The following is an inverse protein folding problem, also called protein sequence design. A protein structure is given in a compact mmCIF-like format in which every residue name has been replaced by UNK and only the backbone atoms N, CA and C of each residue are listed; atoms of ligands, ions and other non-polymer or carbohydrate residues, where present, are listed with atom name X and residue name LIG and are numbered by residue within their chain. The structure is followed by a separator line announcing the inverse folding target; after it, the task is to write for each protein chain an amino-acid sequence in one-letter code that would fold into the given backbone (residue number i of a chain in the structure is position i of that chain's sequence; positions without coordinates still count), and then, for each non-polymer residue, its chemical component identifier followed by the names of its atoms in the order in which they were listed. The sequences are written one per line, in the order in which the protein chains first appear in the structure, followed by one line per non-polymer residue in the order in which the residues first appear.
data_IF_314664834011
#
_entry.id   IF_314664834011
#
_cell.length_a   1.000
_cell.length_b   1.000
_cell.length_c   1.000
_cell.angle_alpha   90.00
_cell.angle_beta   90.00
_cell.angle_gamma   90.00
#
_symmetry.space_group_name_H-M   'P 1'
#
loop_
_entity.id
_entity.type
_entity.pdbx_description
1 polymer ?
#
# COMPACT_ATOMS: atom_id res chain seq x y z
N UNK A 1 20.05 8.42 9.59
CA UNK A 1 21.07 8.91 8.72
C UNK A 1 22.22 8.23 9.32
N UNK A 2 22.57 7.89 8.05
CA UNK A 2 23.91 6.70 8.30
C UNK A 2 24.75 6.84 6.86
N UNK A 3 26.07 7.75 6.95
CA UNK A 3 27.05 8.23 5.93
C UNK A 3 27.64 7.00 5.11
N UNK A 4 27.42 7.27 3.66
CA UNK A 4 28.42 6.49 2.71
C UNK A 4 28.42 7.85 1.83
N UNK A 5 29.92 8.01 1.38
CA UNK A 5 30.21 8.81 0.36
C UNK A 5 30.50 8.27 -0.79
N UNK A 6 30.33 8.53 -1.95
CA UNK A 6 29.57 9.46 -2.59
C UNK A 6 28.74 9.24 -3.50
N UNK A 7 28.29 9.79 -4.69
CA UNK A 7 28.53 11.28 -5.08
C UNK A 7 27.28 12.18 -5.59
N UNK A 8 26.39 12.15 -4.52
CA UNK A 8 25.52 13.19 -4.56
C UNK A 8 24.53 13.32 -3.02
N UNK A 9 23.87 12.16 -2.47
CA UNK A 9 23.25 11.46 -1.92
C UNK A 9 22.17 12.82 -1.89
N UNK A 10 21.50 13.54 -2.99
CA UNK A 10 20.24 14.20 -3.19
C UNK A 10 19.15 13.54 -2.56
N UNK A 11 18.36 14.30 -1.26
CA UNK A 11 16.94 13.51 -1.70
C UNK A 11 16.32 13.92 -2.97
N UNK A 12 15.75 12.26 -2.76
CA UNK A 12 14.99 12.10 -4.24
C UNK A 12 13.99 12.01 -3.78
N UNK A 13 12.94 12.78 -4.31
CA UNK A 13 11.22 12.05 -4.00
C UNK A 13 10.77 11.05 -4.59
N UNK A 14 9.57 10.80 -4.55
CA UNK A 14 9.23 9.10 -5.28
C UNK A 14 8.75 9.68 -6.47
N UNK A 15 8.28 10.76 -7.13
CA UNK A 15 7.73 11.21 -8.45
C UNK A 15 9.11 11.63 -9.34
N UNK A 16 10.57 11.59 -8.67
CA UNK A 16 11.67 11.50 -9.51
C UNK A 16 11.74 9.84 -9.69
N UNK A 17 11.55 8.84 -8.30
CA UNK A 17 12.20 7.71 -8.81
C UNK A 17 10.86 6.88 -9.78
N UNK A 18 9.82 7.33 -9.43
CA UNK A 18 8.51 7.14 -11.12
C UNK A 18 9.36 7.20 -12.25
N UNK A 19 10.01 8.76 -12.34
CA UNK A 19 10.63 9.32 -13.81
C UNK A 19 11.25 8.25 -14.46
N UNK A 20 11.81 7.90 -13.11
CA UNK A 20 13.67 6.94 -13.35
C UNK A 20 13.53 5.52 -14.33
N UNK A 21 12.14 5.19 -13.35
CA UNK A 21 12.13 3.84 -13.28
C UNK A 21 11.53 3.61 -14.52
N UNK A 22 10.83 4.53 -15.22
CA UNK A 22 9.40 4.62 -16.29
C UNK A 22 10.84 4.90 -17.74
N UNK A 23 12.34 5.54 -17.51
CA UNK A 23 13.02 5.54 -18.37
C UNK A 23 13.73 4.62 -18.81
N UNK A 24 13.91 4.17 -17.53
CA UNK A 24 14.57 3.21 -17.45
C UNK A 24 14.67 1.37 -18.04
N UNK A 25 12.65 1.76 -17.95
CA UNK A 25 12.48 0.46 -18.59
C UNK A 25 11.72 0.57 -20.35
N UNK A 26 11.31 2.49 -20.35
CA UNK A 26 11.25 2.53 -22.30
C UNK A 26 12.90 2.43 -22.37
N UNK A 27 13.60 3.12 -22.32
CA UNK A 27 15.03 3.74 -23.16
C UNK A 27 15.79 2.36 -23.85
N UNK A 28 16.41 0.67 -22.23
CA UNK A 28 16.91 0.11 -22.30
C UNK A 28 16.11 -0.66 -23.60
N UNK A 29 15.00 -0.71 -24.09
CA UNK A 29 14.35 -1.60 -24.90
C UNK A 29 15.27 -1.41 -26.36
N UNK A 30 14.60 -2.70 -27.02
CA UNK A 30 15.74 -2.68 -28.81
C UNK A 30 15.40 -1.48 -29.29
N UNK A 31 14.51 -0.86 -29.43
CA UNK A 31 14.51 0.04 -30.01
C UNK A 31 14.46 1.52 -29.72
N UNK A 32 14.18 1.76 -28.60
CA UNK A 32 14.74 3.00 -28.11
C UNK A 32 16.70 3.13 -27.90
N UNK A 33 17.20 1.91 -27.51
CA UNK A 33 18.40 1.91 -27.55
C UNK A 33 19.69 2.01 -28.77
N UNK A 34 18.75 1.20 -29.43
CA UNK A 34 19.04 1.90 -31.09
C UNK A 34 19.19 3.58 -31.25
N UNK A 35 17.66 4.02 -31.20
CA UNK A 35 17.85 5.35 -31.31
C UNK A 35 18.40 6.32 -30.83
N UNK A 36 18.78 5.92 -29.12
CA UNK A 36 19.34 6.34 -28.19
C UNK A 36 20.94 6.78 -29.20
N UNK A 37 21.13 5.75 -29.58
CA UNK A 37 22.85 5.38 -29.52
C UNK A 37 23.12 6.06 -30.76
N UNK A 38 22.23 6.03 -32.16
CA UNK A 38 21.87 7.20 -33.01
C UNK A 38 21.96 8.50 -33.12
N UNK A 39 21.13 8.74 -31.98
CA UNK A 39 21.80 10.10 -31.39
C UNK A 39 22.62 10.86 -30.86
N UNK A 40 23.01 10.19 -30.12
CA UNK A 40 24.54 10.25 -29.37
C UNK A 40 25.88 9.95 -30.29
N UNK A 41 25.84 9.19 -31.13
CA UNK A 41 27.03 8.80 -31.91
C UNK A 41 27.44 9.24 -33.30
N UNK A 42 25.87 9.75 -33.71
CA UNK A 42 26.25 9.91 -35.38
C UNK A 42 26.16 8.97 -35.99
N UNK A 43 26.10 7.54 -35.42
CA UNK A 43 26.09 5.89 -36.63
C UNK A 43 25.35 5.83 -36.93
N UNK A 44 25.55 5.00 -38.20
CA UNK A 44 24.28 4.18 -39.19
C UNK A 44 23.47 3.35 -38.57
N UNK A 45 22.25 3.09 -38.94
CA UNK A 45 21.45 1.71 -38.15
C UNK A 45 22.08 1.12 -37.80
N UNK A 46 22.67 0.21 -38.86
CA UNK A 46 23.66 -1.11 -38.50
C UNK A 46 23.91 -0.95 -37.57
N UNK A 47 25.68 -0.01 -37.35
CA UNK A 47 26.30 0.47 -35.79
C UNK A 47 25.26 0.65 -34.80
N UNK A 48 24.51 1.16 -34.84
CA UNK A 48 23.05 1.77 -33.82
C UNK A 48 22.45 0.21 -33.26
N UNK A 49 22.29 -0.47 -34.18
CA UNK A 49 21.38 -2.33 -33.90
C UNK A 49 22.85 -3.12 -32.94
N UNK A 50 23.39 -2.42 -32.76
CA UNK A 50 24.33 -3.45 -31.72
C UNK A 50 23.14 -3.75 -30.26
N UNK A 51 23.21 -4.90 -29.62
CA UNK A 51 22.77 -5.33 -27.79
C UNK A 51 22.89 -4.10 -27.04
N UNK A 52 21.76 -3.84 -26.61
CA UNK A 52 21.63 -3.12 -25.17
C UNK A 52 22.29 -1.65 -25.74
N UNK A 53 21.82 -1.18 -24.22
CA UNK A 53 22.00 0.49 -24.02
C UNK A 53 23.45 0.67 -23.10
N UNK A 54 24.65 1.23 -22.73
CA UNK A 54 25.33 1.30 -21.58
C UNK A 54 24.88 2.87 -20.95
N UNK A 55 24.92 2.33 -19.42
CA UNK A 55 24.52 3.22 -18.61
C UNK A 55 25.16 4.74 -18.42
N UNK A 56 26.41 4.79 -19.25
CA UNK A 56 26.53 5.68 -19.98
C UNK A 56 25.64 6.80 -21.13
N UNK A 57 25.24 5.96 -21.84
CA UNK A 57 24.14 6.38 -23.08
C UNK A 57 22.92 7.09 -22.50
N UNK A 58 22.75 6.28 -21.39
CA UNK A 58 21.25 6.63 -20.69
C UNK A 58 21.86 7.73 -20.19
N UNK A 59 22.32 7.96 -19.16
CA UNK A 59 22.63 9.31 -18.78
C UNK A 59 23.25 10.12 -19.40
N UNK A 60 23.69 9.88 -20.29
CA UNK A 60 24.02 11.27 -21.19
C UNK A 60 22.64 11.90 -22.42
N UNK A 61 22.00 10.83 -22.65
CA UNK A 61 20.56 10.86 -23.21
C UNK A 61 19.93 11.64 -22.63
N UNK A 62 19.92 11.30 -20.86
CA UNK A 62 18.47 11.66 -20.24
C UNK A 62 19.00 13.14 -19.51
N UNK A 63 20.50 13.52 -19.66
CA UNK A 63 20.79 14.85 -19.27
C UNK A 63 20.45 15.63 -20.28
N UNK A 64 20.92 15.05 -21.68
CA UNK A 64 20.62 16.32 -23.09
C UNK A 64 19.47 16.77 -23.14
N UNK A 65 18.19 15.69 -22.96
CA UNK A 65 17.32 15.97 -23.21
C UNK A 65 15.95 16.50 -21.79
N UNK A 66 17.42 16.82 -20.57
CA UNK A 66 16.55 17.08 -19.57
C UNK A 66 15.48 16.66 -18.84
N UNK A 67 15.73 14.88 -19.30
CA UNK A 67 14.06 14.19 -19.11
C UNK A 67 13.86 13.80 -17.51
N UNK A 68 14.69 14.40 -16.85
CA UNK A 68 14.62 13.89 -15.48
C UNK A 68 14.31 15.23 -14.45
N UNK A 69 14.73 16.84 -15.11
CA UNK A 69 14.64 17.97 -14.66
C UNK A 69 15.52 18.74 -14.04
N UNK A 70 17.12 17.55 -14.17
CA UNK A 70 18.16 17.76 -13.82
C UNK A 70 19.14 16.99 -14.55
N UNK A 71 20.73 17.11 -13.99
CA UNK A 71 21.37 15.22 -15.01
C UNK A 71 20.88 14.50 -14.68
N UNK A 72 21.28 13.38 -15.58
CA UNK A 72 21.27 11.98 -14.85
C UNK A 72 21.95 11.17 -13.87
N UNK A 73 23.33 11.84 -14.19
CA UNK A 73 24.25 11.68 -13.27
C UNK A 73 24.21 11.87 -12.04
N UNK A 74 23.11 12.91 -11.54
CA UNK A 74 22.65 13.06 -9.94
C UNK A 74 21.98 11.49 -9.25
N UNK A 75 21.57 11.51 -10.34
CA UNK A 75 20.82 10.50 -9.94
C UNK A 75 21.74 8.65 -9.93
N UNK A 76 23.08 8.93 -9.99
CA UNK A 76 23.65 7.60 -10.84
C UNK A 76 23.48 6.46 -9.79
N UNK A 77 23.77 6.81 -8.09
CA UNK A 77 23.42 5.54 -7.78
C UNK A 77 21.86 5.15 -7.43
N UNK A 78 21.06 5.76 -7.67
CA UNK A 78 19.48 5.26 -8.07
C UNK A 78 19.21 4.51 -9.41
N UNK A 79 20.10 4.79 -9.85
CA UNK A 79 20.34 4.61 -11.52
C UNK A 79 20.62 2.89 -11.23
N UNK A 80 21.85 2.71 -10.99
CA UNK A 80 22.01 1.29 -10.74
C UNK A 80 21.53 0.12 -9.32
N UNK A 81 20.97 1.02 -8.58
CA UNK A 81 20.36 0.59 -7.86
C UNK A 81 19.05 -0.25 -8.08
N UNK A 82 18.46 0.67 -9.58
CA UNK A 82 17.09 0.34 -10.06
C UNK A 82 17.41 -0.82 -10.81
N UNK A 83 18.53 -0.50 -11.63
CA UNK A 83 19.07 -1.48 -12.61
C UNK A 83 18.84 -3.01 -11.70
N UNK A 84 19.77 -2.97 -10.94
CA UNK A 84 19.93 -3.95 -10.37
C UNK A 84 18.73 -4.95 -9.76
N UNK A 85 17.66 -3.94 -9.45
CA UNK A 85 16.34 -4.72 -8.90
C UNK A 85 15.92 -4.84 -10.40
N UNK A 86 15.72 -4.44 -11.38
CA UNK A 86 14.75 -4.52 -12.83
C UNK A 86 15.40 -5.70 -13.43
N UNK A 87 16.85 -6.14 -13.17
CA UNK A 87 17.50 -7.48 -13.21
C UNK A 87 16.99 -8.76 -12.78
N UNK A 88 16.80 -8.34 -11.70
CA UNK A 88 16.35 -9.15 -10.12
C UNK A 88 14.89 -9.96 -10.82
N UNK A 89 14.35 -9.24 -11.09
CA UNK A 89 12.55 -9.15 -11.38
C UNK A 89 12.66 -9.22 -13.04
N UNK A 90 13.73 -9.74 -13.77
CA UNK A 90 13.87 -9.96 -15.10
C UNK A 90 13.41 -9.41 -16.22
N UNK A 91 13.06 -7.63 -16.08
CA UNK A 91 12.61 -6.33 -16.57
C UNK A 91 13.58 -6.55 -17.68
N UNK A 92 14.49 -6.20 -17.47
CA UNK A 92 15.56 -6.10 -18.15
C UNK A 92 16.72 -7.25 -17.61
N UNK A 93 17.60 -7.17 -19.14
CA UNK A 93 19.12 -8.06 -18.65
C UNK A 93 20.19 -7.42 -18.97
N UNK A 94 21.38 -8.01 -17.76
CA UNK A 94 22.45 -7.25 -17.92
C UNK A 94 23.27 -8.11 -18.83
N UNK A 95 24.09 -7.49 -19.53
CA UNK A 95 24.95 -7.74 -21.11
C UNK A 95 26.44 -8.33 -20.47
N UNK A 96 26.87 -9.20 -20.30
CA UNK A 96 28.20 -9.07 -19.91
C UNK A 96 28.96 -8.14 -21.06
N UNK A 97 29.69 -7.22 -20.35
CA UNK A 97 30.73 -6.57 -20.94
C UNK A 97 32.38 -6.94 -20.86
N UNK A 98 33.39 -7.42 -21.77
CA UNK A 98 34.35 -7.67 -21.04
C UNK A 98 35.48 -6.39 -21.43
N UNK A 99 35.70 -5.18 -20.29
CA UNK A 99 36.33 -3.60 -20.70
C UNK A 99 35.13 -2.30 -20.24
N UNK A 100 35.40 -1.97 -19.97
CA UNK A 100 34.86 -0.34 -19.66
C UNK A 100 35.30 0.31 -18.45
N UNK A 101 34.44 1.36 -18.02
CA UNK A 101 34.37 2.21 -16.39
C UNK A 101 33.51 0.85 -15.85
N UNK A 102 33.67 0.62 -14.68
CA UNK A 102 32.64 -0.39 -13.86
C UNK A 102 31.25 0.20 -13.42
N UNK A 103 30.70 -0.31 -13.58
CA UNK A 103 28.93 0.44 -13.73
C UNK A 103 28.49 1.63 -15.03
N UNK A 104 29.59 2.47 -15.38
CA UNK A 104 29.37 3.18 -16.76
C UNK A 104 28.94 2.22 -17.57
N UNK A 105 29.98 1.49 -17.61
CA UNK A 105 30.15 0.70 -19.06
C UNK A 105 29.63 -0.59 -19.27
N UNK A 106 28.29 -0.51 -18.11
CA UNK A 106 27.57 -1.75 -18.06
C UNK A 106 26.09 -1.77 -18.88
N UNK A 107 26.28 -2.67 -19.90
CA UNK A 107 24.96 -2.74 -20.95
C UNK A 107 23.72 -3.75 -20.11
N UNK A 108 22.80 -2.77 -20.75
CA UNK A 108 21.26 -3.92 -20.33
C UNK A 108 20.74 -3.78 -21.86
N UNK A 109 19.63 -4.51 -21.56
CA UNK A 109 18.65 -4.36 -22.71
C UNK A 109 17.27 -5.29 -22.03
N UNK A 110 16.44 -4.94 -22.54
CA UNK A 110 14.92 -5.11 -22.13
C UNK A 110 14.49 -5.78 -24.06
N UNK A 111 13.59 -7.05 -23.52
CA UNK A 111 12.92 -7.54 -24.27
C UNK A 111 11.29 -7.20 -24.52
N UNK A 112 10.78 -6.65 -23.40
CA UNK A 112 9.78 -6.06 -23.33
C UNK A 112 8.95 -5.22 -24.43
N UNK A 113 7.64 -4.99 -24.62
CA UNK A 113 7.38 -3.37 -24.98
C UNK A 113 7.10 -2.66 -23.69
N UNK A 114 7.25 -1.24 -24.30
CA UNK A 114 6.74 -0.30 -23.15
C UNK A 114 5.84 -0.93 -22.68
N UNK A 115 5.12 -0.13 -21.60
CA UNK A 115 3.72 -0.54 -21.18
C UNK A 115 2.96 1.24 -21.88
N UNK A 116 1.66 0.87 -22.25
CA UNK A 116 1.08 1.98 -22.26
C UNK A 116 0.90 3.23 -21.14
N UNK A 117 0.77 4.35 -21.63
CA UNK A 117 0.53 5.84 -20.77
C UNK A 117 0.11 5.83 -19.88
N UNK A 118 -1.21 4.80 -20.17
CA UNK A 118 -2.22 4.64 -18.33
C UNK A 118 -2.03 3.69 -17.42
N UNK A 119 -1.27 2.95 -17.95
CA UNK A 119 -0.38 2.22 -16.72
C UNK A 119 0.43 2.93 -16.30
N UNK A 120 1.17 3.97 -16.61
CA UNK A 120 2.27 4.49 -16.05
C UNK A 120 1.63 5.59 -14.84
N UNK A 121 0.42 5.89 -15.03
CA UNK A 121 -0.72 6.70 -13.80
C UNK A 121 -0.44 5.65 -12.82
N UNK A 122 -0.52 4.30 -12.60
CA UNK A 122 -0.87 3.20 -11.51
C UNK A 122 0.48 3.11 -10.46
N UNK A 123 -0.50 3.28 -9.44
CA UNK A 123 0.46 2.78 -7.94
C UNK A 123 1.56 1.15 -8.34
N UNK A 124 0.89 0.28 -9.30
CA UNK A 124 1.42 -1.23 -9.38
C UNK A 124 2.63 -1.00 -10.29
N UNK A 125 2.56 -0.11 -11.14
CA UNK A 125 3.85 0.08 -11.64
C UNK A 125 5.06 0.55 -11.31
N UNK A 126 5.24 0.82 -10.21
CA UNK A 126 6.60 1.77 -9.61
C UNK A 126 6.53 0.44 -8.26
N UNK A 127 5.50 0.28 -7.21
CA UNK A 127 6.04 -0.76 -5.72
C UNK A 127 6.31 -1.48 -6.18
N UNK A 128 6.49 -2.21 -6.84
CA UNK A 128 7.33 -3.40 -7.28
C UNK A 128 8.82 -3.26 -7.21
N UNK A 129 9.42 -2.13 -7.72
CA UNK A 129 10.32 -1.37 -7.28
C UNK A 129 10.83 -0.82 -5.83
N UNK A 130 9.61 0.56 -5.85
CA UNK A 130 10.18 1.11 -4.39
C UNK A 130 9.43 0.72 -3.41
N UNK A 131 8.59 -0.79 -3.16
CA UNK A 131 8.11 -1.10 -2.45
C UNK A 131 7.34 -0.51 -1.29
N UNK A 132 7.48 -0.90 0.06
CA UNK A 132 6.37 -0.83 1.27
C UNK A 132 5.98 0.80 1.56
N UNK A 133 7.27 1.68 1.63
CA UNK A 133 7.49 2.98 1.79
C UNK A 133 7.10 3.87 0.91
N UNK A 134 7.03 3.60 -1.30
CA UNK A 134 5.98 4.41 -1.76
C UNK A 134 4.62 3.97 -1.63
N UNK A 135 4.10 2.31 -1.19
CA UNK A 135 2.71 2.73 -1.12
C UNK A 135 2.27 3.35 -0.10
N UNK A 136 3.09 3.24 0.95
CA UNK A 136 2.83 4.31 2.08
C UNK A 136 2.12 5.70 1.64
N UNK A 137 2.98 6.46 0.92
CA UNK A 137 3.66 8.02 0.75
C UNK A 137 2.02 7.93 -0.29
N UNK A 138 1.98 7.00 -1.33
CA UNK A 138 0.29 7.11 -2.10
C UNK A 138 -0.39 6.76 -1.67
N UNK A 139 -0.34 5.81 -0.60
CA UNK A 139 -1.78 5.54 -0.45
C UNK A 139 -2.63 6.26 0.97
N UNK A 140 -1.36 6.85 1.90
CA UNK A 140 -1.90 7.64 3.56
C UNK A 140 -2.86 8.68 2.79
N UNK A 141 -3.24 9.23 1.67
CA UNK A 141 -3.76 10.76 1.65
C UNK A 141 -5.57 9.91 1.23
N UNK A 142 -5.53 8.42 0.86
CA UNK A 142 -6.61 8.04 0.97
C UNK A 142 -7.75 7.24 1.73
N UNK A 143 -6.41 7.48 2.79
CA UNK A 143 -7.24 6.29 4.15
C UNK A 143 -7.70 7.69 4.86
N UNK A 144 -9.26 7.15 5.04
CA UNK A 144 -10.28 7.95 6.09
C UNK A 144 -10.13 7.26 7.15
N UNK A 145 -10.55 8.91 7.93
CA UNK A 145 -10.83 8.99 9.49
C UNK A 145 -12.34 8.93 9.81
N UNK A 146 -13.22 7.74 10.58
CA UNK A 146 -14.59 8.04 10.62
C UNK A 146 -14.54 8.10 12.10
N UNK A 147 -15.43 9.47 12.72
CA UNK A 147 -16.16 9.46 14.26
C UNK A 147 -17.03 9.38 14.25
N UNK A 148 -17.75 8.48 15.17
CA UNK A 148 -18.67 7.79 15.64
C UNK A 148 -19.41 7.97 17.13
N UNK A 149 -20.34 8.23 17.22
CA UNK A 149 -20.63 8.39 18.48
C UNK A 149 -21.84 7.61 18.72
N UNK A 150 -21.61 6.50 20.22
CA UNK A 150 -22.55 5.39 20.50
C UNK A 150 -23.75 5.98 21.41
N UNK A 151 -24.51 5.01 21.69
CA UNK A 151 -26.44 5.37 22.47
C UNK A 151 -25.63 5.89 23.59
N UNK A 152 -24.67 5.95 24.51
CA UNK A 152 -24.40 6.16 25.28
C UNK A 152 -23.71 7.65 26.21
N UNK A 153 -23.03 8.25 24.16
CA UNK A 153 -22.68 9.39 23.99
C UNK A 153 -21.04 9.45 24.20
N UNK A 154 -20.15 8.12 24.10
CA UNK A 154 -19.04 7.75 24.37
C UNK A 154 -18.52 7.84 22.48
N UNK A 155 -17.49 8.45 22.17
CA UNK A 155 -16.72 8.69 21.28
C UNK A 155 -15.72 7.75 20.30
N UNK A 156 -15.74 6.99 19.63
CA UNK A 156 -15.13 5.74 19.06
C UNK A 156 -14.68 6.45 17.49
N UNK A 157 -13.51 6.09 17.11
CA UNK A 157 -12.76 5.92 15.61
C UNK A 157 -12.94 4.30 14.96
N UNK A 158 -13.27 4.70 13.74
CA UNK A 158 -12.44 3.86 12.80
C UNK A 158 -12.22 4.25 11.39
N UNK A 159 -11.46 3.73 10.97
CA UNK A 159 -10.91 4.07 9.80
C UNK A 159 -12.03 2.99 7.91
N UNK A 160 -11.46 3.85 7.05
CA UNK A 160 -12.13 3.58 5.79
C UNK A 160 -10.60 3.99 4.84
N UNK A 161 -11.36 3.20 3.58
CA UNK A 161 -10.39 3.42 2.42
C UNK A 161 -11.33 4.38 0.95
N UNK A 162 -10.83 5.78 1.06
CA UNK A 162 -11.40 6.38 -0.29
C UNK A 162 -11.11 5.43 -1.63
N UNK A 163 -12.11 5.23 -2.10
CA UNK A 163 -12.29 4.12 -3.34
C UNK A 163 -13.14 4.94 -4.49
N UNK A 164 -13.63 5.79 -4.85
CA UNK A 164 -13.43 6.77 -5.87
C UNK A 164 -13.89 7.94 -5.13
N UNK A 165 -13.66 8.81 -5.98
CA UNK A 165 -14.18 10.57 -5.42
C UNK A 165 -15.07 10.70 -4.59
N UNK A 166 -15.93 10.15 -4.34
CA UNK A 166 -17.18 10.53 -3.23
C UNK A 166 -17.38 9.49 -2.64
N UNK A 167 -17.07 7.76 -2.57
CA UNK A 167 -17.25 6.62 -1.66
C UNK A 167 -16.21 6.20 -0.80
N UNK A 168 -16.46 5.88 0.74
CA UNK A 168 -15.24 5.50 1.27
C UNK A 168 -15.91 4.16 1.97
N UNK A 169 -15.21 2.88 1.60
CA UNK A 169 -15.55 1.86 1.99
C UNK A 169 -14.77 1.61 3.16
N UNK A 170 -16.00 0.91 4.38
CA UNK A 170 -15.55 0.74 5.92
C UNK A 170 -16.09 -0.56 6.42
N UNK A 171 -15.93 -1.00 7.53
CA UNK A 171 -16.51 -2.13 7.89
C UNK A 171 -18.04 -1.59 8.66
N UNK A 172 -19.06 -2.68 8.74
CA UNK A 172 -20.63 -2.07 8.78
C UNK A 172 -20.43 -1.67 10.52
N UNK A 173 -19.76 -2.63 11.12
CA UNK A 173 -19.60 -2.36 12.15
C UNK A 173 -19.05 -1.17 13.48
N UNK A 174 -18.65 -0.33 11.80
CA UNK A 174 -17.94 0.90 12.52
C UNK A 174 -19.15 2.00 12.62
N UNK A 175 -19.99 1.64 11.66
CA UNK A 175 -21.60 2.85 11.46
C UNK A 175 -22.58 2.43 11.90
N UNK A 176 -22.67 0.71 12.08
CA UNK A 176 -24.05 0.57 12.34
C UNK A 176 -24.63 1.34 14.05
N UNK A 177 -25.79 1.76 13.87
CA UNK A 177 -26.18 1.77 15.31
C UNK A 177 -25.73 3.05 16.19
N UNK A 178 -25.21 3.90 15.48
CA UNK A 178 -24.05 4.67 16.07
C UNK A 178 -24.20 6.28 15.48
N UNK A 179 -24.47 7.53 15.89
CA UNK A 179 -24.14 9.02 15.07
C UNK A 179 -22.62 9.26 14.50
N UNK A 180 -23.05 9.26 13.05
CA UNK A 180 -21.60 9.79 12.33
C UNK A 180 -21.43 10.84 12.97
N UNK A 181 -20.54 11.67 13.61
CA UNK A 181 -19.96 12.82 13.79
C UNK A 181 -18.82 13.78 12.61
N UNK A 182 -18.11 12.94 11.76
CA UNK A 182 -16.98 13.15 11.07
C UNK A 182 -16.53 12.08 10.63
N UNK A 183 -16.39 12.49 9.38
CA UNK A 183 -15.67 11.73 8.34
C UNK A 183 -15.02 12.39 7.49
N UNK A 184 -13.95 12.13 7.59
CA UNK A 184 -12.30 13.32 7.61
C UNK A 184 -11.22 12.28 6.36
N UNK A 185 -11.57 12.94 5.16
CA UNK A 185 -10.04 12.39 4.32
C UNK A 185 -8.70 13.60 4.16
N UNK A 186 -7.91 12.94 4.16
CA UNK A 186 -6.71 14.11 4.36
C UNK A 186 -6.78 15.58 5.06
N UNK A 187 -7.42 15.13 6.70
CA UNK A 187 -7.25 16.30 7.52
C UNK A 187 -9.06 17.02 6.91
N UNK A 188 -9.38 16.92 6.37
CA UNK A 188 -10.40 17.76 5.59
C UNK A 188 -11.94 16.76 5.91
N UNK A 189 -12.55 17.43 6.70
CA UNK A 189 -14.08 17.53 6.58
C UNK A 189 -15.52 16.78 5.60
N UNK A 190 -16.09 15.63 5.42
CA UNK A 190 -16.89 15.70 4.26
C UNK A 190 -18.52 15.40 5.08
N UNK A 191 -19.01 16.04 4.30
CA UNK A 191 -20.62 15.79 4.86
C UNK A 191 -21.20 14.62 4.15
N UNK A 192 -21.79 13.60 4.71
CA UNK A 192 -22.23 12.29 4.60
C UNK A 192 -23.81 12.31 3.68
N UNK A 193 -23.87 11.68 2.63
CA UNK A 193 -24.91 11.81 1.71
C UNK A 193 -25.70 10.75 1.98
N UNK A 194 -25.44 9.56 2.01
CA UNK A 194 -25.90 8.23 2.37
C UNK A 194 -24.95 6.95 2.93
N UNK A 195 -25.77 5.93 3.31
CA UNK A 195 -24.55 4.80 3.47
C UNK A 195 -25.61 3.24 2.91
N UNK A 196 -24.43 2.78 2.50
CA UNK A 196 -24.64 1.60 1.72
C UNK A 196 -24.23 0.25 2.63
N UNK A 197 -25.08 -1.10 3.21
CA UNK A 197 -24.79 -1.68 4.20
C UNK A 197 -24.71 -2.92 3.71
N UNK A 198 -24.01 -4.01 3.83
CA UNK A 198 -23.84 -5.22 3.66
C UNK A 198 -23.70 -6.04 5.28
N UNK A 199 -24.80 -6.05 5.91
CA UNK A 199 -24.61 -7.54 7.13
C UNK A 199 -23.87 -8.49 6.65
N UNK A 200 -24.10 -8.93 5.79
CA UNK A 200 -23.50 -10.61 4.98
C UNK A 200 -22.35 -10.30 5.17
N UNK A 201 -21.40 -9.63 5.09
CA UNK A 201 -19.67 -9.55 4.89
C UNK A 201 -19.34 -8.19 5.52
N UNK A 202 -20.62 -7.88 6.49
CA UNK A 202 -19.45 -6.55 7.75
C UNK A 202 -19.05 -5.00 6.92
N UNK A 203 -19.46 -4.75 5.46
CA UNK A 203 -19.00 -3.77 4.78
C UNK A 203 -19.68 -3.22 5.05
N UNK A 204 -19.82 -1.74 4.78
CA UNK A 204 -20.38 -0.18 4.89
C UNK A 204 -19.64 0.47 3.56
N UNK A 205 -20.13 1.34 2.75
CA UNK A 205 -19.73 2.38 2.33
C UNK A 205 -20.34 3.44 2.40
N UNK A 206 -19.82 4.51 2.66
CA UNK A 206 -20.42 6.00 2.78
C UNK A 206 -20.21 6.84 1.90
N UNK A 207 -21.38 7.30 1.23
CA UNK A 207 -20.99 8.08 0.17
C UNK A 207 -20.68 9.78 0.86
N UNK A 208 -20.22 10.31 0.41
CA UNK A 208 -19.81 11.89 0.71
C UNK A 208 -20.13 13.13 -0.18
N UNK A 209 -19.91 14.26 -0.16
CA UNK A 209 -19.44 15.44 -1.13
C UNK A 209 -18.48 14.84 -1.89
N UNK A 210 -18.46 15.47 -2.90
CA UNK A 210 -16.89 14.88 -3.51
C UNK A 210 -15.59 15.63 -3.42
N UNK A 211 -14.98 14.47 -3.51
CA UNK A 211 -13.61 14.58 -2.79
C UNK A 211 -12.56 15.10 -3.84
N UNK A 212 -11.92 16.31 -4.14
CA UNK A 212 -10.66 16.27 -5.07
C UNK A 212 -9.74 15.35 -5.24
N UNK A 213 -9.70 13.86 -4.42
CA UNK A 213 -8.65 12.88 -4.64
C UNK A 213 -9.59 11.91 -5.90
N UNK A 214 -8.71 11.80 -6.25
CA UNK A 214 -8.86 10.38 -7.42
C UNK A 214 -7.90 9.19 -7.16
N UNK A 215 -8.65 8.10 -6.35
CA UNK A 215 -8.02 6.65 -5.85
C UNK A 215 -8.04 6.09 -7.02
N UNK A 216 -8.51 5.92 -8.30
CA UNK A 216 -8.85 5.21 -9.77
C UNK A 216 -7.56 4.73 -10.21
N UNK A 217 -6.36 4.85 -9.88
CA UNK A 217 -4.72 4.31 -10.37
C UNK A 217 -4.21 4.24 -9.27
N UNK A 218 -4.54 4.62 -7.32
CA UNK A 218 -3.84 4.09 -6.45
C UNK A 218 -4.36 2.90 -5.98
N UNK A 219 -5.98 2.23 -5.92
CA UNK A 219 -6.50 1.93 -5.40
C UNK A 219 -7.03 0.37 -6.43
N UNK A 220 -6.01 -0.15 -6.61
CA UNK A 220 -6.16 -1.34 -7.60
C UNK A 220 -6.59 -2.86 -6.79
N UNK A 221 -7.52 -3.90 -6.59
CA UNK A 221 -8.35 -4.14 -5.99
C UNK A 221 -7.13 -5.76 -6.70
N UNK A 222 -6.81 -6.12 -5.66
CA UNK A 222 -6.18 -7.90 -6.75
C UNK A 222 -6.18 -8.68 -5.34
N UNK A 223 -6.11 -10.16 -5.66
CA UNK A 223 -6.14 -11.17 -4.92
C UNK A 223 -4.58 -11.12 -4.03
N UNK A 224 -4.64 -11.26 -2.41
CA UNK A 224 -3.53 -11.35 -1.84
C UNK A 224 -2.73 -12.52 -1.64
N UNK A 225 -1.43 -12.97 -1.94
CA UNK A 225 -0.91 -14.24 -1.56
C UNK A 225 -0.24 -14.05 -0.50
N UNK A 226 -0.03 -15.72 0.15
CA UNK A 226 0.70 -16.09 0.85
C UNK A 226 1.91 -15.81 0.89
N UNK A 227 2.57 -15.58 2.24
CA UNK A 227 3.75 -14.53 2.25
C UNK A 227 4.12 -13.09 1.34
N UNK A 228 3.00 -12.40 0.91
CA UNK A 228 2.95 -11.29 0.24
C UNK A 228 3.24 -10.17 1.88
N UNK A 229 4.40 -9.42 1.84
CA UNK A 229 4.68 -8.02 2.59
C UNK A 229 3.20 -7.36 2.54
N UNK A 230 2.63 -6.82 3.72
CA UNK A 230 1.58 -6.03 3.65
C UNK A 230 1.89 -4.60 4.20
N UNK A 231 1.10 -3.15 4.06
CA UNK A 231 0.86 -2.56 5.52
C UNK A 231 -0.80 -2.66 5.67
N UNK A 232 -0.92 -2.65 6.62
CA UNK A 232 -2.35 -2.21 7.13
C UNK A 232 -2.19 -0.53 8.01
N UNK A 233 -2.96 0.44 7.57
CA UNK A 233 -3.20 1.22 7.86
C UNK A 233 -4.61 1.82 8.43
N UNK A 234 -4.59 2.78 9.48
CA UNK A 234 -5.58 3.26 10.17
C UNK A 234 -5.16 4.11 11.40
N UNK A 235 -6.21 4.65 11.78
CA UNK A 235 -6.21 5.54 13.09
C UNK A 235 -6.89 5.49 14.74
N UNK A 236 -5.97 4.03 14.99
CA UNK A 236 -6.47 3.59 16.63
C UNK A 236 -6.02 4.78 17.42
N UNK A 237 -6.90 5.21 18.01
CA UNK A 237 -6.60 6.09 18.93
C UNK A 237 -5.44 6.01 20.53
N UNK A 238 -4.54 6.63 20.70
CA UNK A 238 -3.24 6.45 21.10
C UNK A 238 -3.46 7.15 22.68
N UNK A 239 -3.79 6.47 23.82
CA UNK A 239 -3.59 7.51 24.99
C UNK A 239 -2.75 8.32 25.44
N UNK A 240 -3.41 9.25 25.87
CA UNK A 240 -2.27 10.07 25.82
C UNK A 240 -2.00 11.58 24.96
N UNK A 241 -2.31 11.16 23.94
CA UNK A 241 -2.19 11.61 22.38
C UNK A 241 -3.22 12.45 22.33
N UNK A 242 -2.86 13.65 21.85
CA UNK A 242 -4.22 14.71 21.62
C UNK A 242 -4.77 14.34 19.84
N UNK A 243 -3.71 14.02 18.72
CA UNK A 243 -3.96 14.02 17.52
C UNK A 243 -4.27 12.61 17.26
N UNK A 244 -4.81 12.45 16.21
CA UNK A 244 -5.07 10.72 15.96
C UNK A 244 -3.81 10.60 14.27
N UNK A 245 -3.10 10.60 14.74
CA UNK A 245 -2.09 10.07 13.25
C UNK A 245 -2.14 8.76 12.76
N UNK A 246 -2.33 9.05 11.43
CA UNK A 246 -2.37 7.73 10.20
C UNK A 246 -0.98 6.88 10.95
N UNK A 247 -1.63 5.73 11.43
CA UNK A 247 -0.89 4.33 12.35
C UNK A 247 -0.50 3.40 10.80
N UNK A 248 0.58 3.33 10.15
CA UNK A 248 0.87 2.31 9.50
C UNK A 248 1.87 1.61 9.80
N UNK A 249 1.65 0.27 9.82
CA UNK A 249 1.86 -0.85 10.54
C UNK A 249 2.10 -1.91 9.37
N UNK A 250 3.35 -2.35 9.15
CA UNK A 250 3.93 -3.59 7.90
C UNK A 250 3.34 -4.85 8.42
N UNK A 251 3.30 -5.89 8.01
CA UNK A 251 2.79 -7.67 8.17
C UNK A 251 3.24 -8.27 6.97
N UNK A 252 2.35 -9.85 7.37
CA UNK A 252 2.81 -10.30 6.26
C UNK A 252 1.41 -11.47 6.46
N UNK A 253 0.67 -11.50 4.98
CA UNK A 253 -0.60 -13.13 4.99
C UNK A 253 0.26 -13.84 4.79
N UNK A 254 -0.31 -14.53 5.85
CA UNK A 254 0.33 -15.85 6.90
C UNK A 254 -0.40 -17.12 6.06
N UNK A 255 -1.77 -16.69 5.76
CA UNK A 255 -2.54 -17.70 5.03
C UNK A 255 -3.90 -17.21 4.59
N UNK A 256 -4.57 -17.88 3.90
CA UNK A 256 -5.63 -17.44 2.90
C UNK A 256 -6.62 -18.76 3.72
N UNK A 257 -7.99 -18.25 4.05
CA UNK A 257 -8.73 -18.99 4.93
C UNK A 257 -10.67 -18.79 4.83
N UNK A 258 -11.29 -19.80 5.01
CA UNK A 258 -12.62 -19.26 5.26
C UNK A 258 -13.33 -19.59 6.21
N UNK A 259 -14.42 -17.98 6.74
CA UNK A 259 -14.53 -18.26 8.42
C UNK A 259 -15.76 -18.46 8.75
N UNK A 260 -16.27 -18.84 9.93
CA UNK A 260 -17.37 -19.42 10.03
C UNK A 260 -19.06 -19.19 9.23
N UNK A 261 -18.34 -18.04 8.72
CA UNK A 261 -19.86 -17.85 7.67
C UNK A 261 -19.89 -17.93 6.13
N UNK A 262 -18.58 -18.64 5.64
CA UNK A 262 -18.38 -19.33 4.46
C UNK A 262 -18.01 -17.76 3.51
N UNK A 263 -17.16 -17.15 4.15
CA UNK A 263 -16.66 -15.51 3.47
C UNK A 263 -14.86 -16.35 3.87
N UNK A 264 -14.37 -15.85 2.33
CA UNK A 264 -12.83 -16.07 2.61
C UNK A 264 -12.34 -15.36 3.05
N UNK A 265 -11.42 -15.17 4.16
CA UNK A 265 -10.43 -13.92 4.12
C UNK A 265 -9.08 -14.33 4.57
N UNK A 266 -8.47 -13.14 4.78
CA UNK A 266 -7.10 -13.01 4.95
C UNK A 266 -6.43 -13.61 6.29
N UNK A 267 -5.46 -14.13 6.36
CA UNK A 267 -5.05 -13.89 7.42
C UNK A 267 -3.67 -13.51 7.92
N UNK A 268 -3.53 -12.66 8.46
CA UNK A 268 -2.17 -11.70 8.21
C UNK A 268 -1.53 -11.06 9.76
N UNK A 269 0.18 -11.29 10.12
CA UNK A 269 0.54 -10.82 11.25
C UNK A 269 0.70 -9.15 11.13
N UNK A 270 0.03 -8.34 11.60
CA UNK A 270 0.30 -6.99 12.17
C UNK A 270 -0.06 -6.61 13.41
N UNK A 271 0.30 -4.90 13.69
CA UNK A 271 -0.25 -4.91 15.09
C UNK A 271 -1.80 -4.05 15.14
N UNK A 272 -2.85 -4.64 14.83
CA UNK A 272 -3.81 -4.06 15.20
C UNK A 272 -4.55 -3.48 16.36
N UNK A 273 -5.28 -2.43 16.16
CA UNK A 273 -6.20 -2.31 17.27
C UNK A 273 -7.90 -1.85 17.40
N UNK A 274 -8.51 -1.40 18.14
CA UNK A 274 -9.74 -0.51 18.32
C UNK A 274 -8.96 0.80 17.26
N UNK A 275 -10.07 0.71 16.10
CA UNK A 275 -9.71 2.31 15.33
C UNK A 275 -8.99 2.30 14.06
N UNK A 276 -8.32 0.53 13.63
CA UNK A 276 -8.13 -0.17 12.67
C UNK A 276 -9.06 -0.34 11.44
N UNK A 277 -10.33 -0.86 12.40
CA UNK A 277 -11.01 -1.51 11.71
C UNK A 277 -11.91 -0.42 10.43
N UNK A 278 -12.43 -1.25 9.15
CA UNK A 278 -12.58 -0.61 7.65
C UNK A 278 -10.87 -0.02 7.48
N UNK A 279 -10.10 -0.12 7.81
CA UNK A 279 -8.55 0.42 7.54
C UNK A 279 -7.79 -0.33 6.24
N UNK A 280 -7.60 -0.33 4.97
CA UNK A 280 -7.31 -1.20 4.04
C UNK A 280 -5.77 -1.57 4.36
N UNK A 281 -5.66 -3.12 3.42
CA UNK A 281 -4.20 -3.70 3.70
C UNK A 281 -4.15 -3.47 2.24
N UNK A 282 -2.75 -2.67 1.97
CA UNK A 282 -2.21 -3.26 0.71
C UNK A 282 -0.93 -3.83 0.74
N UNK A 283 -0.29 -4.59 -0.66
CA UNK A 283 0.74 -5.34 -0.42
C UNK A 283 1.80 -4.70 -0.52
N UNK A 284 2.93 -4.77 -1.17
CA UNK A 284 4.46 -4.20 -1.31
C UNK A 284 4.31 -4.37 -2.85
N UNK A 285 3.20 -4.44 -3.61
CA UNK A 285 3.24 -4.54 -5.30
C UNK A 285 2.75 -3.38 -5.45
N UNK A 286 1.75 -2.84 -4.54
CA UNK A 286 0.87 -1.39 -4.13
C UNK A 286 -0.95 -1.59 -4.93
N UNK A 287 -1.16 -3.25 -4.45
CA UNK A 287 -2.46 -4.09 -4.45
C UNK A 287 -3.11 -3.76 -3.29
N UNK A 288 -4.20 -3.36 -3.22
CA UNK A 288 -5.34 -3.80 -2.26
C UNK A 288 -5.59 -5.00 -2.21
N UNK A 289 -5.32 -5.78 -1.08
CA UNK A 289 -5.31 -7.00 -1.21
C UNK A 289 -6.83 -7.33 -0.14
N UNK A 290 -6.69 -6.38 0.98
CA UNK A 290 -8.45 -7.21 1.65
C UNK A 290 -8.29 -5.32 2.86
N UNK A 291 -9.26 -5.65 3.60
CA UNK A 291 -9.53 -4.73 5.02
C UNK A 291 -9.23 -4.90 6.13
N UNK A 292 -9.31 -4.37 6.94
CA UNK A 292 -8.89 -4.75 8.67
C UNK A 292 -10.50 -4.93 9.33
N UNK A 293 -10.74 -6.02 9.07
CA UNK A 293 -12.23 -6.71 10.18
C UNK A 293 -11.56 -6.59 11.14
N UNK A 294 -12.74 -6.28 12.56
CA UNK A 294 -13.04 -7.05 13.82
C UNK A 294 -12.61 -8.55 13.80
N UNK A 295 -11.87 -8.76 15.19
CA UNK A 295 -10.70 -9.64 15.45
C UNK A 295 -11.26 -11.04 15.25
N UNK A 296 -10.61 -12.17 14.88
CA UNK A 296 -10.78 -13.77 15.06
C UNK A 296 -11.40 -14.44 16.15
N UNK A 297 -10.89 -13.54 17.28
CA UNK A 297 -10.86 -13.31 18.88
C UNK A 297 -12.92 -13.79 18.57
N UNK A 298 -12.70 -14.88 19.65
CA UNK A 298 -13.99 -15.34 20.52
C UNK A 298 -14.01 -14.26 21.43
N UNK A 299 -15.46 -13.42 21.16
CA UNK A 299 -15.70 -12.50 22.77
C UNK A 299 -15.58 -13.53 24.28
N UNK A 300 -14.23 -13.50 24.24
CA UNK A 300 -13.98 -14.27 26.12
C UNK A 300 -14.41 -13.48 26.36
N UNK A 301 -15.26 -13.48 27.35
CA UNK A 301 -16.18 -12.04 27.89
C UNK A 301 -15.35 -11.58 28.97
N UNK A 302 -14.90 -10.04 28.35
CA UNK A 302 -14.53 -8.98 28.86
C UNK A 302 -12.59 -9.36 29.63
N UNK A 303 -12.07 -8.38 29.31
CA UNK A 303 -10.42 -8.45 29.60
C UNK A 303 -10.91 -7.10 31.44
N UNK A 304 -12.05 -7.86 31.75
CA UNK A 304 -12.41 -6.94 33.37
C UNK A 304 -12.17 -8.04 34.24
N UNK A 305 -10.42 -8.05 34.88
CA UNK A 305 -10.30 -8.21 36.27
C UNK A 305 -11.31 -8.04 36.57
N UNK A 306 -11.84 -9.20 37.70
CA UNK A 306 -12.78 -9.20 38.48
C UNK A 306 -12.30 -9.30 40.67
N UNK A 307 -12.59 -8.61 41.35
CA UNK A 307 -12.00 -8.78 42.30
C UNK A 307 -13.22 -8.85 43.09
N UNK A 308 -13.07 -10.30 43.90
CA UNK A 308 -14.21 -10.22 45.13
C UNK A 308 -13.50 -9.82 46.10
N UNK A 309 -13.78 -8.57 47.05
CA UNK A 309 -13.29 -8.16 47.86
C UNK A 309 -14.06 -8.64 49.15
N UNK A 310 -14.57 -9.72 49.16
CA UNK A 310 -15.24 -10.50 50.31
C UNK A 310 -14.16 -11.55 50.90
N UNK A 311 -13.85 -11.80 50.25
CA UNK A 311 -12.65 -12.59 50.16
C UNK A 311 -11.41 -12.70 50.93
N UNK A 312 -10.51 -13.71 51.13
CA UNK A 312 -9.17 -13.39 51.46
C UNK A 312 -8.22 -12.78 50.76
N UNK A 313 -7.09 -12.27 51.46
CA UNK A 313 -6.53 -11.67 50.30
C UNK A 313 -5.38 -12.27 49.13
N UNK A 314 -5.38 -14.13 50.13
CA UNK A 314 -4.06 -15.09 49.54
C UNK A 314 -5.39 -15.30 48.54
N UNK A 315 -6.80 -15.69 48.40
CA UNK A 315 -7.59 -16.20 47.22
C UNK A 315 -8.16 -14.80 46.04
N UNK A 316 -7.49 -14.06 46.94
CA UNK A 316 -8.29 -12.72 46.25
C UNK A 316 -6.55 -12.21 44.79
N UNK A 317 -5.31 -13.00 45.59
CA UNK A 317 -4.15 -12.57 44.71
C UNK A 317 -4.23 -14.09 43.93
N UNK A 318 -4.51 -15.16 43.96
CA UNK A 318 -4.80 -16.60 43.36
C UNK A 318 -5.86 -16.30 41.91
N UNK A 319 -6.90 -15.67 42.55
CA UNK A 319 -7.72 -15.57 41.53
C UNK A 319 -7.68 -14.44 40.61
N UNK A 320 -6.85 -13.28 40.65
CA UNK A 320 -5.81 -12.86 40.13
C UNK A 320 -5.11 -12.93 38.97
N UNK A 321 -4.11 -14.21 39.57
CA UNK A 321 -2.85 -14.90 39.09
C UNK A 321 -3.57 -15.89 38.00
N UNK A 322 -4.80 -16.37 38.15
CA UNK A 322 -5.59 -17.36 37.41
C UNK A 322 -6.34 -16.62 36.06
N UNK A 323 -7.13 -15.32 36.37
CA UNK A 323 -7.86 -14.37 35.38
C UNK A 323 -6.53 -13.82 34.12
N UNK A 324 -5.25 -13.57 34.49
CA UNK A 324 -4.15 -13.15 34.19
C UNK A 324 -3.60 -14.09 32.83
N UNK A 325 -3.37 -15.35 33.73
CA UNK A 325 -3.30 -16.39 33.10
C UNK A 325 -4.20 -16.79 32.00
N UNK A 326 -4.84 -16.58 32.01
CA UNK A 326 -6.42 -16.71 31.07
C UNK A 326 -6.31 -15.37 29.76
N UNK A 327 -5.78 -14.59 29.90
CA UNK A 327 -5.58 -13.52 29.31
C UNK A 327 -4.83 -13.96 27.55
N UNK A 328 -5.54 -14.16 26.70
CA UNK A 328 -4.95 -14.83 25.97
C UNK A 328 -2.97 -13.71 25.59
N UNK A 329 -2.09 -14.12 25.91
CA UNK A 329 -1.08 -12.95 25.20
C UNK A 329 -0.65 -12.92 23.98
N UNK A 330 -1.24 -11.74 23.40
CA UNK A 330 -1.27 -11.16 22.26
C UNK A 330 -1.73 -12.30 20.81
N UNK A 331 -2.39 -12.37 20.61
CA UNK A 331 -2.96 -12.86 19.16
C UNK A 331 -2.26 -12.43 18.09
N UNK A 332 -1.10 -13.01 17.47
CA UNK A 332 -0.19 -12.70 16.68
C UNK A 332 -0.99 -12.62 15.21
N UNK A 333 -1.68 -13.28 14.55
CA UNK A 333 -2.57 -13.61 13.28
C UNK A 333 -4.20 -12.88 13.75
N UNK A 334 -4.55 -11.77 12.69
CA UNK A 334 -5.42 -11.36 12.53
C UNK A 334 -6.29 -11.68 11.61
N UNK A 335 -7.42 -11.44 11.39
CA UNK A 335 -8.30 -11.83 9.89
C UNK A 335 -8.56 -10.53 9.50
N UNK A 336 -9.15 -10.33 8.22
CA UNK A 336 -9.53 -9.29 7.17
C UNK A 336 -10.18 -9.68 6.13
N UNK A 337 -10.96 -8.98 5.83
CA UNK A 337 -11.78 -9.38 4.17
C UNK A 337 -10.48 -9.37 3.29
N UNK A 338 -11.28 -10.49 2.19
CA UNK A 338 -10.52 -9.87 1.08
C UNK A 338 -10.60 -9.18 0.04
N UNK A 339 -9.65 -8.51 -1.08
CA UNK A 339 -10.46 -7.81 -1.77
C UNK A 339 -11.60 -8.74 -2.62
N UNK A 340 -11.20 -9.37 -3.18
CA UNK A 340 -12.48 -9.78 -3.81
C UNK A 340 -13.43 -10.14 -3.20
N UNK A 341 -13.93 -10.50 -2.09
CA UNK A 341 -15.12 -10.81 -1.32
C UNK A 341 -15.41 -9.23 -0.91
N UNK A 342 -15.20 -8.40 -1.02
CA UNK A 342 -15.30 -6.65 -1.21
C UNK A 342 -15.80 -6.47 -2.11
N UNK A 343 -14.99 -6.69 -3.51
CA UNK A 343 -15.05 -6.02 -4.75
C UNK A 343 -16.38 -7.13 -5.38
N UNK A 344 -17.14 -7.98 -5.09
CA UNK A 344 -18.36 -8.92 -5.21
C UNK A 344 -19.34 -8.20 -4.59
N UNK A 345 -19.21 -7.91 -3.03
CA UNK A 345 -20.06 -6.84 -2.63
C UNK A 345 -20.77 -5.65 -2.81
N UNK A 346 -19.38 -5.07 -3.32
CA UNK A 346 -19.74 -3.40 -4.08
C UNK A 346 -20.27 -3.81 -5.09
N UNK A 347 -20.43 -4.63 -5.76
CA UNK A 347 -20.94 -4.94 -7.19
C UNK A 347 -22.56 -5.34 -6.94
N UNK A 348 -23.03 -5.98 -5.66
CA UNK A 348 -24.59 -5.86 -4.99
C UNK A 348 -24.78 -4.32 -4.45
N UNK A 349 -23.83 -4.00 -4.00
CA UNK A 349 -24.59 -2.40 -2.69
C UNK A 349 -24.86 -1.31 -3.93
N UNK A 350 -23.58 -0.96 -4.86
CA UNK A 350 -23.52 -0.36 -5.63
C UNK A 350 -23.37 -0.69 -6.97
N UNK A 351 -24.15 -1.27 -8.11
CA UNK A 351 -23.52 -1.60 -9.55
C UNK A 351 -22.71 -0.55 -10.39
N UNK A 352 -23.16 0.38 -10.03
CA UNK A 352 -22.53 1.75 -10.59
C UNK A 352 -21.13 1.89 -10.53
N UNK A 353 -20.83 1.60 -9.34
CA UNK A 353 -19.34 1.90 -8.41
C UNK A 353 -18.50 1.48 -9.60
N UNK A 354 -17.35 1.94 -10.37
CA UNK A 354 -16.40 1.47 -10.98
C UNK A 354 -15.28 1.29 -9.89
N UNK A 355 -14.80 0.31 -9.36
CA UNK A 355 -13.15 0.30 -8.76
C UNK A 355 -12.61 -0.55 -9.76
N UNK A 356 -11.11 -0.03 -9.56
CA UNK A 356 -9.83 -0.79 -10.46
C UNK A 356 -9.63 -1.84 -10.02
N UNK A 357 -9.61 -3.13 -10.93
CA UNK A 357 -8.96 -4.73 -10.02
C UNK A 357 -8.26 -5.03 -11.07
N UNK A 358 -7.70 -6.39 -10.57
CA UNK A 358 -6.69 -6.85 -11.49
C UNK A 358 -6.87 -8.55 -10.84
N UNK A 359 -7.01 -9.59 -11.12
CA UNK A 359 -7.13 -11.21 -10.34
C UNK A 359 -6.24 -11.88 -11.15
#
# INVERSE_FOLDING_TARGET
MGELETATNAPVTFQELESLIRRIIEDFTLINAAKIKKELHDVSDEQANTIGLSVQDFIDHNTKNNSLGKSAFTYLYHINHLLQKLVEKSVINKIQSLGGLPILGDKYVSLNMPLPEEEWLKITSYAEYLGLDYVRERISPFTAIIVVCDDKGDDHIGSGLLISTNHILTCLHVVDGVEIKEVLVKDVQYAVKDIYESGSKDIAVIEILECPLNPENDVVFSDGQVLDSILTFGYPPISRIRETPLIVQKGEINAISTNYKGNECLIYSSIVRPGNSGGPIFSDKGYFVGMVTEHLERKTAENTIIVDKDTSVEEQIQSLCDQLNMIPQVVPFYAGLTAKEIFEELKLLKPELVVSCEW
#
